data_IF_881204856831
#
_entry.id   IF_881204856831
#
_cell.length_a   1.000
_cell.length_b   1.000
_cell.length_c   1.000
_cell.angle_alpha   90.00
_cell.angle_beta   90.00
_cell.angle_gamma   90.00
#
_symmetry.space_group_name_H-M   'P 1'
#
loop_
_entity.id
_entity.type
_entity.pdbx_description
1 polymer ?
#
# COMPACT_ATOMS: atom_id res chain seq x y z
N UNK A 1 2.50 4.46 -0.51
CA UNK A 1 1.40 4.21 0.01
C UNK A 1 0.07 3.48 -0.89
N UNK A 2 -0.95 2.91 -0.03
CA UNK A 2 -2.09 2.56 -0.70
C UNK A 2 -3.46 2.87 -0.07
N UNK A 3 -4.36 3.30 -1.08
CA UNK A 3 -5.82 3.53 0.09
C UNK A 3 -6.54 2.46 -0.04
N UNK A 4 -6.73 2.27 1.34
CA UNK A 4 -7.69 0.73 1.69
C UNK A 4 -9.02 1.02 1.18
N UNK A 5 -9.39 2.50 1.65
CA UNK A 5 -10.69 2.39 0.06
C UNK A 5 -10.29 3.32 -1.30
N UNK A 6 -10.32 2.78 -2.20
CA UNK A 6 -9.87 3.28 -3.45
C UNK A 6 -10.13 4.15 -3.78
N UNK A 7 -9.40 5.05 -4.27
CA UNK A 7 -9.98 7.06 -4.97
C UNK A 7 -10.77 6.14 -6.33
N UNK A 8 -11.71 7.15 -6.76
CA UNK A 8 -12.05 8.54 -5.98
C UNK A 8 -12.97 8.56 -4.55
N UNK A 9 -13.21 7.03 -4.58
CA UNK A 9 -14.22 6.90 -3.01
C UNK A 9 -13.73 6.98 -2.45
N UNK A 10 -12.39 6.54 -1.56
CA UNK A 10 -11.75 7.07 -0.42
C UNK A 10 -11.04 7.95 -0.33
N UNK A 11 -11.08 9.10 0.23
CA UNK A 11 -9.97 10.37 0.39
C UNK A 11 -8.30 9.47 0.49
N UNK A 12 -7.54 11.12 0.02
CA UNK A 12 -6.53 10.27 0.09
C UNK A 12 -5.93 11.26 1.61
N UNK A 13 -5.73 10.29 2.74
CA UNK A 13 -5.98 10.73 4.01
C UNK A 13 -5.22 9.47 4.74
N UNK A 14 -4.51 10.54 5.52
CA UNK A 14 -3.73 8.84 7.04
C UNK A 14 -4.32 7.83 7.57
N UNK A 15 -5.45 7.90 7.49
CA UNK A 15 -6.46 6.44 7.97
C UNK A 15 -7.17 6.14 6.90
N UNK A 16 -6.81 6.47 5.65
CA UNK A 16 -7.00 5.64 4.28
C UNK A 16 -6.08 5.18 3.82
N UNK A 17 -4.69 5.30 3.86
CA UNK A 17 -3.43 5.28 3.50
C UNK A 17 -2.97 4.41 4.42
N UNK A 18 -2.17 3.20 3.93
CA UNK A 18 -1.33 2.21 4.67
C UNK A 18 0.12 2.19 3.71
N UNK A 19 1.12 2.02 4.85
CA UNK A 19 2.27 1.46 3.79
C UNK A 19 2.29 0.25 3.53
N UNK A 20 1.65 -0.29 2.69
CA UNK A 20 1.49 -1.64 1.80
C UNK A 20 3.12 -1.72 0.54
N UNK A 21 3.36 -3.17 0.76
CA UNK A 21 4.67 -3.56 0.13
C UNK A 21 3.87 -3.91 -1.43
N UNK A 22 4.38 -3.72 -2.52
CA UNK A 22 4.13 -4.21 -4.00
C UNK A 22 3.07 -5.14 -3.60
N UNK A 23 3.76 -6.45 -3.07
CA UNK A 23 2.90 -7.94 -3.35
C UNK A 23 1.61 -7.65 -2.25
N UNK A 24 1.33 -7.02 -1.15
CA UNK A 24 -0.05 -6.76 -0.35
C UNK A 24 -0.74 -5.53 -1.44
N UNK A 25 -0.10 -4.69 -2.22
CA UNK A 25 -1.34 -4.06 -2.76
C UNK A 25 -1.69 -5.02 -3.87
N UNK A 26 -1.29 -5.75 -4.85
CA UNK A 26 -1.27 -6.24 -5.76
C UNK A 26 -2.48 -7.76 -5.45
N UNK A 27 -2.46 -8.10 -4.25
CA UNK A 27 -3.56 -9.01 -3.67
C UNK A 27 -4.85 -8.12 -2.89
N UNK A 28 -4.78 -7.07 -2.19
CA UNK A 28 -5.93 -6.09 -1.88
C UNK A 28 -6.21 -5.81 -3.36
N UNK A 29 -5.96 -5.54 -4.30
CA UNK A 29 -6.64 -4.68 -5.95
C UNK A 29 -7.16 -5.81 -6.56
N UNK A 30 -6.38 -6.69 -6.58
CA UNK A 30 -7.04 -8.41 -7.93
C UNK A 30 -7.48 -9.18 -7.44
N UNK A 31 -7.08 -9.62 -5.97
CA UNK A 31 -7.53 -10.81 -5.34
C UNK A 31 -8.50 -10.55 -4.40
N UNK A 32 -9.12 -9.68 -4.70
CA UNK A 32 -10.37 -9.25 -3.85
C UNK A 32 -11.74 -9.47 -3.94
N UNK A 33 -13.22 -9.26 -3.01
CA UNK A 33 -13.98 -9.73 -4.00
C UNK A 33 -14.60 -10.86 -3.05
N UNK A 34 -15.65 -11.75 -3.99
CA UNK A 34 -16.24 -12.84 -3.26
C UNK A 34 -14.92 -14.01 -3.14
N UNK A 35 -14.77 -14.58 -1.72
CA UNK A 35 -13.64 -15.20 -0.86
C UNK A 35 -12.57 -14.92 -1.39
N UNK A 36 -12.32 -13.93 -1.87
CA UNK A 36 -10.65 -12.92 -2.17
C UNK A 36 -10.41 -12.27 -0.52
N UNK A 37 -9.23 -11.95 -0.82
CA UNK A 37 -8.95 -11.03 0.23
C UNK A 37 -9.33 -10.07 0.63
N UNK A 38 -9.44 -9.13 2.08
CA UNK A 38 -10.16 -8.48 2.61
C UNK A 38 -9.27 -7.74 3.50
N UNK A 39 -8.79 -6.33 3.44
CA UNK A 39 -7.96 -5.46 3.99
C UNK A 39 -9.07 -4.18 5.29
N UNK A 40 -8.80 -4.58 6.21
CA UNK A 40 -9.46 -2.88 7.20
C UNK A 40 -8.22 -2.56 7.90
N UNK A 41 -8.02 -1.34 7.54
CA UNK A 41 -7.77 -0.94 8.36
C UNK A 41 -8.41 0.11 9.52
N UNK A 42 -7.63 0.05 10.73
CA UNK A 42 -8.72 0.84 11.96
C UNK A 42 -8.35 1.95 12.22
N UNK A 43 -8.86 2.65 12.83
CA UNK A 43 -8.47 4.33 13.57
C UNK A 43 -6.94 4.52 13.97
N UNK A 44 -6.33 3.38 14.52
CA UNK A 44 -5.36 3.13 15.57
C UNK A 44 -4.16 2.61 14.75
N UNK A 45 -4.47 2.81 13.36
CA UNK A 45 -3.30 2.71 12.54
C UNK A 45 -3.33 0.79 11.82
N UNK A 46 -3.91 0.01 13.03
CA UNK A 46 -3.61 -1.50 12.63
C UNK A 46 -4.09 -1.87 11.47
N UNK A 47 -3.67 -3.11 11.19
CA UNK A 47 -4.41 -3.33 9.65
C UNK A 47 -4.68 -5.04 9.82
N UNK A 48 -6.03 -5.49 9.41
CA UNK A 48 -6.28 -6.40 9.59
C UNK A 48 -6.68 -7.39 8.28
N UNK A 49 -6.01 -8.55 7.97
CA UNK A 49 -6.02 -9.14 6.39
C UNK A 49 -7.10 -10.20 7.21
N UNK A 50 -7.39 -10.64 6.06
CA UNK A 50 -8.53 -11.84 6.07
C UNK A 50 -8.24 -12.53 4.28
N UNK A 51 -7.42 -13.99 5.08
CA UNK A 51 -7.38 -14.61 3.72
C UNK A 51 -8.58 -15.31 3.21
N UNK A 52 -8.74 -15.54 1.72
CA UNK A 52 -9.73 -16.15 1.13
C UNK A 52 -10.11 -17.86 1.80
N UNK A 53 -9.38 -18.61 2.89
CA UNK A 53 -9.34 -19.40 3.74
C UNK A 53 -9.93 -19.16 4.94
N UNK A 54 -9.96 -17.80 5.04
CA UNK A 54 -10.85 -17.48 6.03
C UNK A 54 -9.38 -17.14 7.89
N UNK A 55 -8.53 -17.41 7.71
CA UNK A 55 -7.07 -17.04 8.23
C UNK A 55 -7.17 -15.30 8.66
N UNK A 56 -6.85 -14.60 9.43
CA UNK A 56 -6.91 -13.69 9.79
C UNK A 56 -5.16 -13.02 10.47
N UNK A 57 -4.57 -12.22 10.02
CA UNK A 57 -3.64 -11.66 10.12
C UNK A 57 -3.61 -10.43 10.43
N UNK A 58 -3.09 -9.74 11.96
CA UNK A 58 -3.65 -8.33 12.11
C UNK A 58 -1.71 -7.99 12.44
N UNK A 59 -1.75 -6.85 11.83
CA UNK A 59 -0.47 -5.93 12.02
C UNK A 59 -0.81 -4.16 12.38
N UNK A 60 0.27 -4.14 13.97
CA UNK A 60 0.16 -3.11 14.54
C UNK A 60 1.04 -1.74 14.12
N UNK A 61 1.04 -0.88 14.08
CA UNK A 61 2.09 0.04 13.70
C UNK A 61 2.83 -0.11 14.78
N UNK A 62 4.18 -0.26 14.17
CA UNK A 62 5.33 -0.04 15.51
C UNK A 62 5.57 1.19 15.98
N UNK A 63 5.16 2.27 15.90
CA UNK A 63 4.89 3.58 16.73
C UNK A 63 3.75 3.30 17.74
N UNK A 64 2.78 2.09 17.89
CA UNK A 64 2.25 1.65 19.29
C UNK A 64 3.91 0.95 20.38
N UNK A 65 4.59 0.34 19.64
CA UNK A 65 5.33 -0.54 20.21
C UNK A 65 6.40 0.63 21.13
N UNK A 66 6.62 1.60 20.24
CA UNK A 66 7.78 2.74 20.88
C UNK A 66 7.36 3.96 21.32
N UNK A 67 6.28 4.08 21.77
CA UNK A 67 5.56 4.83 22.29
C UNK A 67 3.89 4.48 22.99
N UNK A 68 4.07 3.39 23.74
CA UNK A 68 3.08 2.82 24.41
C UNK A 68 2.38 3.81 25.00
N UNK A 69 2.46 4.80 25.54
CA UNK A 69 1.37 5.63 26.21
C UNK A 69 0.75 6.54 25.38
N UNK A 70 0.99 7.01 23.95
CA UNK A 70 0.54 7.78 22.93
C UNK A 70 -0.27 6.83 21.84
N UNK A 71 -1.87 6.87 22.63
CA UNK A 71 -3.04 6.85 21.19
C UNK A 71 -3.10 7.23 20.70
N UNK A 72 -2.97 7.27 18.60
CA UNK A 72 -3.02 8.32 18.01
C UNK A 72 -4.82 7.26 17.59
N UNK A 73 -5.63 7.95 17.20
CA UNK A 73 -6.48 7.76 16.55
C UNK A 73 -6.69 8.42 15.58
N UNK A 74 -6.92 8.09 14.39
CA UNK A 74 -6.86 8.58 12.62
C UNK A 74 -8.16 8.15 11.84
N UNK A 75 -9.44 8.36 12.68
CA UNK A 75 -10.36 7.74 11.21
C UNK A 75 -10.17 7.74 9.91
N UNK A 76 -10.61 7.35 9.24
CA UNK A 76 -11.05 7.79 7.66
C UNK A 76 -11.80 8.77 7.12
N UNK A 77 -11.89 9.84 6.81
CA UNK A 77 -13.57 10.36 6.23
C UNK A 77 -14.19 9.46 5.35
N UNK A 78 -15.35 9.38 5.42
CA UNK A 78 -16.44 8.70 4.86
C UNK A 78 -16.28 7.94 3.78
N UNK A 79 -16.45 7.33 3.32
CA UNK A 79 -16.34 7.23 1.88
C UNK A 79 -17.81 7.60 0.95
N UNK A 80 -16.98 8.34 -0.22
CA UNK A 80 -17.87 8.99 -1.75
C UNK A 80 -18.80 7.55 -2.26
N UNK A 81 -19.78 7.10 -2.78
CA UNK A 81 -20.39 7.26 -3.39
C UNK A 81 -19.58 6.54 -4.93
N UNK A 82 -19.18 5.39 -4.89
CA UNK A 82 -18.43 4.98 -6.13
C UNK A 82 -18.94 3.99 -7.23
N UNK A 83 -18.40 3.82 -8.31
CA UNK A 83 -19.58 3.03 -9.10
C UNK A 83 -19.13 1.66 -8.65
N UNK A 84 -19.71 0.76 -9.16
CA UNK A 84 -19.37 -0.88 -8.55
C UNK A 84 -18.03 -1.26 -9.50
N UNK A 85 -17.02 -1.79 -8.75
CA UNK A 85 -16.05 -2.34 -9.35
C UNK A 85 -16.23 -3.57 -10.37
N UNK A 86 -15.47 -3.11 -11.40
CA UNK A 86 -15.63 -4.36 -12.54
C UNK A 86 -15.41 -5.56 -12.44
N UNK A 87 -15.87 -6.72 -13.25
CA UNK A 87 -15.66 -7.64 -12.68
C UNK A 87 -14.45 -8.58 -13.32
N UNK A 88 -13.82 -7.74 -14.33
CA UNK A 88 -12.39 -7.97 -14.67
C UNK A 88 -10.82 -7.45 -14.21
N UNK A 89 -10.55 -6.94 -13.04
CA UNK A 89 -9.67 -6.66 -12.13
C UNK A 89 -8.36 -7.13 -12.83
N UNK A 90 -8.21 -8.68 -13.20
CA UNK A 90 -7.24 -9.07 -13.54
C UNK A 90 -6.52 -8.56 -14.79
N UNK A 91 -7.17 -8.16 -15.84
CA UNK A 91 -6.80 -7.62 -17.08
C UNK A 91 -6.40 -6.01 -17.00
N UNK A 92 -6.17 -5.92 -15.57
CA UNK A 92 -5.52 -4.30 -15.41
C UNK A 92 -4.05 -4.58 -14.15
N UNK A 93 -3.59 -5.85 -13.79
CA UNK A 93 -2.75 -6.60 -13.43
C UNK A 93 -1.51 -6.36 -13.85
N UNK A 94 -0.55 -5.61 -13.41
CA UNK A 94 0.64 -5.26 -14.13
C UNK A 94 1.95 -6.59 -13.81
N UNK A 95 2.37 -6.98 -15.05
CA UNK A 95 3.08 -7.97 -15.58
C UNK A 95 4.38 -7.21 -15.41
N UNK A 96 5.16 -8.47 -14.34
CA UNK A 96 6.73 -7.53 -14.44
C UNK A 96 7.11 -7.81 -15.46
N UNK A 97 8.07 -6.27 -16.11
CA UNK A 97 9.07 -6.43 -17.33
C UNK A 97 10.58 -7.00 -16.95
N UNK A 98 11.02 -6.93 -15.41
CA UNK A 98 12.32 -6.93 -15.19
C UNK A 98 12.32 -8.16 -13.74
N UNK A 99 13.41 -8.40 -14.02
CA UNK A 99 13.64 -9.79 -12.97
C UNK A 99 13.89 -8.95 -11.78
N UNK A 100 13.92 -9.35 -10.09
CA UNK A 100 14.49 -8.47 -9.28
C UNK A 100 15.37 -8.46 -9.10
N UNK A 101 16.31 -9.31 -9.69
CA UNK A 101 17.73 -8.51 -9.57
C UNK A 101 18.45 -7.46 -10.16
N UNK A 102 17.36 -7.48 -11.88
CA UNK A 102 17.77 -6.03 -12.71
C UNK A 102 17.40 -5.07 -12.58
N UNK A 103 15.95 -5.29 -11.57
CA UNK A 103 15.73 -4.06 -11.08
C UNK A 103 16.02 -3.44 -10.06
N UNK A 104 16.81 -4.52 -8.90
CA UNK A 104 18.08 -4.02 -7.89
C UNK A 104 19.23 -3.27 -8.64
N UNK A 105 19.98 -3.58 -9.75
CA UNK A 105 20.79 -3.20 -10.02
C UNK A 105 20.72 -2.07 -10.72
N UNK A 106 19.81 -2.05 -11.72
CA UNK A 106 19.11 -0.88 -12.03
C UNK A 106 19.01 0.51 -11.04
N UNK A 107 18.57 -0.11 -9.73
CA UNK A 107 18.35 1.10 -8.79
C UNK A 107 19.56 1.60 -8.32
N UNK A 108 20.19 0.16 -8.16
CA UNK A 108 21.93 0.14 -7.36
C UNK A 108 23.04 1.56 -7.99
N UNK A 109 22.58 1.08 -9.80
CA UNK A 109 23.55 2.12 -10.64
C UNK A 109 22.99 3.54 -10.23
N UNK A 110 21.63 3.93 -10.63
CA UNK A 110 20.71 4.83 -10.43
C UNK A 110 21.38 5.83 -9.46
N UNK A 111 21.30 5.20 -7.98
CA UNK A 111 21.46 5.73 -6.79
C UNK A 111 23.39 6.03 -7.00
N UNK A 112 23.95 5.27 -7.64
CA UNK A 112 25.52 5.84 -7.34
C UNK A 112 25.80 6.54 -8.40
N UNK A 113 24.79 6.84 -9.43
CA UNK A 113 25.36 7.94 -10.09
C UNK A 113 24.63 8.82 -9.84
N UNK A 114 23.62 9.26 -9.28
CA UNK A 114 23.25 10.73 -8.41
C UNK A 114 24.12 10.98 -7.56
N UNK A 115 24.51 9.84 -6.55
CA UNK A 115 25.81 10.11 -5.79
C UNK A 115 26.89 11.16 -6.75
N UNK A 116 27.43 10.24 -7.66
CA UNK A 116 28.36 10.95 -7.79
C UNK A 116 28.17 12.00 -8.87
N UNK A 117 27.05 12.50 -9.27
CA UNK A 117 26.77 13.86 -9.91
C UNK A 117 26.35 14.77 -8.85
N UNK A 118 26.29 14.51 -7.56
CA UNK A 118 26.42 15.39 -6.48
C UNK A 118 27.18 16.39 -6.07
N UNK A 119 28.93 16.15 -6.77
CA UNK A 119 29.74 16.61 -6.32
C UNK A 119 29.91 18.01 -7.75
N UNK A 120 28.36 17.93 -8.90
CA UNK A 120 28.12 18.80 -9.83
C UNK A 120 27.05 20.07 -9.24
N UNK A 121 27.21 20.82 -8.70
CA UNK A 121 26.01 22.20 -8.83
C UNK A 121 24.77 21.98 -9.21
N UNK A 122 23.26 21.15 -9.12
CA UNK A 122 22.28 21.16 -9.87
C UNK A 122 21.88 22.07 -10.66
N UNK A 123 21.61 21.96 -12.19
CA UNK A 123 21.55 22.90 -12.83
C UNK A 123 20.03 23.72 -12.67
N UNK A 124 19.94 24.72 -12.30
CA UNK A 124 18.62 25.60 -11.67
C UNK A 124 18.11 25.70 -13.37
#
# INVERSE_FOLDING_TARGET
LDHTTAWPAGATHPGNLGPKCRTHHLLKTFETGKGGWTDVQQPDGSHTWTAPTGHTYQTTPFSQILFPDRAIHTPAPPAKSAPMATIDRHTKMPVRQHTRQQTRTQRINTERRLNTELDKPPPY
#
